data_IF_689469531875
#
_entry.id   IF_689469531875
#
_cell.length_a   1.000
_cell.length_b   1.000
_cell.length_c   1.000
_cell.angle_alpha   90.00
_cell.angle_beta   90.00
_cell.angle_gamma   90.00
#
_symmetry.space_group_name_H-M   'P 1'
#
loop_
_entity.id
_entity.type
_entity.pdbx_description
1 polymer ?
#
# COMPACT_ATOMS: atom_id res chain seq x y z
N UNK A 1 51.53 -54.85 9.40
CA UNK A 1 50.19 -53.85 8.50
C UNK A 1 50.29 -52.68 9.30
N UNK A 2 50.35 -51.77 7.98
CA UNK A 2 49.96 -50.08 8.15
C UNK A 2 48.89 -49.75 8.04
N UNK A 3 48.25 -49.26 9.11
CA UNK A 3 46.58 -48.75 8.91
C UNK A 3 46.86 -47.50 8.86
N UNK A 4 46.44 -47.07 7.47
CA UNK A 4 46.55 -45.67 7.26
C UNK A 4 44.94 -44.77 7.71
N UNK A 5 45.51 -43.33 8.43
CA UNK A 5 44.43 -42.52 8.37
C UNK A 5 43.77 -42.23 7.38
N UNK A 6 42.34 -42.01 7.43
CA UNK A 6 42.06 -41.23 6.47
C UNK A 6 41.25 -39.77 7.35
N UNK A 7 41.96 -38.36 6.67
CA UNK A 7 41.88 -37.52 7.07
C UNK A 7 40.39 -37.32 6.23
N UNK A 8 39.65 -36.88 6.89
CA UNK A 8 38.41 -36.96 6.16
C UNK A 8 38.18 -35.34 6.48
N UNK A 9 38.35 -34.00 4.57
CA UNK A 9 38.10 -32.89 5.03
C UNK A 9 36.63 -32.69 5.10
N UNK A 10 35.96 -32.04 5.70
CA UNK A 10 34.66 -31.39 5.76
C UNK A 10 34.71 -30.11 5.69
N UNK A 11 34.26 -29.70 4.22
CA UNK A 11 34.24 -28.93 3.74
C UNK A 11 33.43 -28.08 3.96
N UNK A 12 33.28 -27.45 4.80
CA UNK A 12 31.76 -26.12 5.47
C UNK A 12 31.57 -25.38 4.08
N UNK A 13 31.04 -25.59 3.61
CA UNK A 13 30.81 -24.44 2.17
C UNK A 13 29.34 -23.76 3.11
N UNK A 14 29.74 -22.08 3.71
CA UNK A 14 29.49 -21.40 4.03
C UNK A 14 28.37 -20.58 3.20
N UNK A 15 27.26 -21.15 3.50
CA UNK A 15 26.01 -20.62 3.24
C UNK A 15 25.70 -19.14 3.85
N UNK A 16 25.94 -18.13 2.94
CA UNK A 16 25.64 -16.88 3.27
C UNK A 16 25.01 -16.68 3.25
N UNK A 17 23.70 -17.21 4.02
CA UNK A 17 22.56 -16.44 4.64
C UNK A 17 22.45 -14.58 4.76
N UNK A 18 22.45 -14.19 3.89
CA UNK A 18 21.82 -12.52 3.22
C UNK A 18 20.53 -12.60 3.68
N UNK A 19 20.79 -12.24 5.25
CA UNK A 19 19.65 -11.77 6.07
C UNK A 19 19.23 -10.59 5.21
N UNK A 20 18.21 -10.51 4.74
CA UNK A 20 17.57 -9.11 4.45
C UNK A 20 16.86 -8.21 5.20
N UNK A 21 18.07 -7.33 5.34
CA UNK A 21 17.87 -6.41 6.65
C UNK A 21 16.30 -5.44 6.08
N UNK A 22 15.12 -6.33 6.88
CA UNK A 22 14.07 -5.51 6.99
C UNK A 22 14.65 -3.91 7.67
N UNK A 23 14.75 -2.84 6.91
CA UNK A 23 14.84 -1.49 6.85
C UNK A 23 13.59 -1.16 7.99
N UNK A 24 13.64 -0.84 8.75
CA UNK A 24 12.98 0.00 10.22
C UNK A 24 12.36 1.71 9.17
N UNK A 25 11.34 1.54 9.00
CA UNK A 25 9.86 2.20 8.53
C UNK A 25 10.45 3.74 9.22
N UNK A 26 10.67 4.85 8.30
CA UNK A 26 10.87 5.94 9.07
C UNK A 26 9.51 6.06 9.99
N UNK A 27 9.83 7.04 10.95
CA UNK A 27 8.64 6.96 12.39
C UNK A 27 7.26 7.95 11.21
N UNK A 28 7.51 8.88 10.71
CA UNK A 28 6.39 9.65 10.03
C UNK A 28 5.62 8.61 9.05
N UNK A 29 6.10 7.29 8.68
CA UNK A 29 5.31 5.88 7.98
C UNK A 29 4.34 5.81 8.68
N UNK A 30 4.63 5.18 10.15
CA UNK A 30 3.46 4.82 10.88
C UNK A 30 2.20 5.57 11.26
N UNK A 31 2.13 7.29 10.96
CA UNK A 31 1.05 8.34 10.75
C UNK A 31 0.95 7.60 9.47
N UNK A 32 1.67 8.08 8.47
CA UNK A 32 0.86 7.87 6.89
C UNK A 32 -0.08 7.02 7.00
N UNK A 33 0.55 5.62 7.62
CA UNK A 33 -0.32 4.26 7.31
C UNK A 33 -1.57 4.50 7.70
N UNK A 34 -2.02 5.37 8.81
CA UNK A 34 -3.46 5.26 9.26
C UNK A 34 -4.37 5.73 8.41
N UNK A 35 -3.69 6.65 6.99
CA UNK A 35 -4.38 7.12 5.91
C UNK A 35 -4.58 6.03 4.87
N UNK A 36 -4.11 5.17 5.00
CA UNK A 36 -4.42 3.67 3.93
C UNK A 36 -5.80 2.81 4.63
N UNK A 37 -6.10 2.56 3.80
CA UNK A 37 -7.30 1.97 3.88
C UNK A 37 -7.39 0.33 2.57
N UNK A 38 -8.44 -0.71 3.03
CA UNK A 38 -9.07 -1.69 1.89
C UNK A 38 -10.12 -0.75 1.25
N UNK A 39 -10.39 -1.35 0.09
CA UNK A 39 -11.64 -1.34 -0.47
C UNK A 39 -12.77 -2.40 -0.53
N UNK A 40 -13.50 -2.78 -0.72
CA UNK A 40 -14.40 -4.18 -0.94
C UNK A 40 -15.76 -3.08 -1.57
N UNK A 41 -15.64 -3.70 -2.76
CA UNK A 41 -16.96 -3.20 -3.77
C UNK A 41 -17.69 -4.45 -3.84
N UNK A 42 -19.09 -4.12 -4.29
CA UNK A 42 -20.24 -5.58 -4.24
C UNK A 42 -20.91 -5.20 -5.36
N UNK A 43 -21.28 -6.24 -6.09
CA UNK A 43 -22.20 -6.47 -7.20
C UNK A 43 -23.91 -6.08 -6.52
N UNK A 44 -24.95 -6.29 -7.22
CA UNK A 44 -26.07 -6.22 -6.95
C UNK A 44 -26.79 -7.71 -5.99
N UNK A 45 -25.53 -8.92 -6.18
CA UNK A 45 -26.42 -9.69 -5.51
C UNK A 45 -25.38 -9.53 -4.40
N UNK A 46 -25.14 -8.51 -3.62
CA UNK A 46 -24.18 -8.00 -2.72
C UNK A 46 -22.76 -9.46 -2.62
N UNK A 47 -22.84 -9.72 -3.40
CA UNK A 47 -21.03 -10.61 -3.56
C UNK A 47 -19.71 -10.04 -3.82
N UNK A 48 -18.98 -9.84 -3.46
CA UNK A 48 -17.89 -9.03 -3.44
C UNK A 48 -17.17 -9.36 -4.84
N UNK A 49 -16.88 -8.06 -5.36
CA UNK A 49 -16.66 -7.74 -6.81
C UNK A 49 -14.98 -7.69 -6.93
N UNK A 50 -14.96 -6.80 -6.18
CA UNK A 50 -13.19 -6.24 -6.23
C UNK A 50 -12.76 -5.79 -4.77
N UNK A 51 -11.21 -5.88 -4.81
CA UNK A 51 -10.74 -5.24 -3.28
C UNK A 51 -9.72 -4.74 -3.83
N UNK A 52 -9.24 -3.90 -2.95
CA UNK A 52 -7.98 -3.70 -3.33
C UNK A 52 -7.94 -1.95 -2.66
N UNK A 53 -6.83 -0.88 -2.54
CA UNK A 53 -6.20 -0.06 -1.39
C UNK A 53 -6.80 1.31 -1.86
N UNK A 54 -6.97 2.36 -0.80
CA UNK A 54 -6.96 3.90 -1.30
C UNK A 54 -6.88 4.09 0.13
N UNK A 55 -6.68 5.71 0.11
CA UNK A 55 -6.29 6.63 1.06
C UNK A 55 -6.76 7.82 1.12
N UNK A 56 -7.08 8.68 2.42
CA UNK A 56 -7.62 9.86 2.54
C UNK A 56 -6.71 10.78 2.18
N UNK A 57 -7.32 11.86 1.53
CA UNK A 57 -6.27 13.05 1.37
C UNK A 57 -6.92 14.32 1.88
N UNK A 58 -7.98 14.15 2.62
CA UNK A 58 -8.46 15.08 3.44
C UNK A 58 -8.67 14.55 4.80
N UNK A 59 -9.17 15.44 5.91
CA UNK A 59 -9.78 15.23 7.43
C UNK A 59 -11.29 14.56 7.26
N UNK A 60 -11.90 15.20 6.23
CA UNK A 60 -13.30 14.71 6.45
C UNK A 60 -13.66 13.98 5.51
N UNK A 61 -12.72 12.68 5.07
CA UNK A 61 -13.28 11.75 4.87
C UNK A 61 -13.30 11.40 3.33
N UNK A 62 -12.94 12.48 2.69
CA UNK A 62 -12.26 12.77 1.12
C UNK A 62 -11.37 11.50 1.00
N UNK A 63 -11.13 10.58 -0.13
CA UNK A 63 -10.69 9.64 -0.47
C UNK A 63 -10.19 9.19 -1.85
N UNK A 64 -9.18 8.48 -2.32
CA UNK A 64 -9.04 7.90 -3.35
C UNK A 64 -8.24 6.71 -3.61
N UNK A 65 -8.88 6.21 -5.17
CA UNK A 65 -8.50 4.65 -5.36
C UNK A 65 -8.08 4.58 -6.67
N UNK A 66 -8.35 3.24 -6.97
CA UNK A 66 -8.56 2.74 -8.53
C UNK A 66 -9.57 2.74 -9.29
N UNK A 67 -10.06 3.68 -10.64
CA UNK A 67 -11.37 3.42 -10.78
C UNK A 67 -11.72 1.74 -10.97
N UNK A 68 -10.50 1.11 -11.50
CA UNK A 68 -11.41 -0.21 -12.11
C UNK A 68 -11.91 -1.37 -10.79
N UNK A 69 -11.54 -0.66 -9.88
CA UNK A 69 -12.33 -1.21 -8.25
C UNK A 69 -13.61 -1.07 -8.15
N UNK A 70 -13.92 0.24 -9.07
CA UNK A 70 -15.83 0.59 -9.25
C UNK A 70 -16.70 0.25 -10.22
N UNK A 71 -15.69 -0.20 -10.62
CA UNK A 71 -16.45 -0.77 -12.42
C UNK A 71 -17.54 -1.41 -11.88
N UNK A 72 -18.91 -1.48 -12.43
CA UNK A 72 -19.62 -2.27 -11.77
C UNK A 72 -20.08 -2.81 -10.55
N UNK A 73 -20.04 -1.85 -9.47
CA UNK A 73 -19.98 -2.16 -8.38
C UNK A 73 -21.45 -1.05 -7.89
N UNK A 74 -22.11 -2.31 -6.93
CA UNK A 74 -23.60 -1.35 -6.52
C UNK A 74 -22.93 -0.66 -5.30
N UNK A 75 -22.06 -0.56 -4.88
CA UNK A 75 -21.76 -0.55 -3.28
C UNK A 75 -20.22 -0.73 -3.39
N UNK A 76 -20.08 -0.01 -2.31
CA UNK A 76 -18.25 0.31 -1.63
C UNK A 76 -18.31 0.53 -0.21
N UNK A 77 -17.31 -0.39 0.27
CA UNK A 77 -16.46 -0.32 1.78
C UNK A 77 -15.63 0.22 1.84
N UNK A 78 -14.94 1.14 2.63
CA UNK A 78 -13.66 1.44 3.10
C UNK A 78 -13.78 0.13 4.65
N UNK A 79 -11.99 -0.36 4.66
CA UNK A 79 -11.98 -0.64 5.58
C UNK A 79 -10.64 -0.17 6.58
N UNK A 80 -10.78 0.82 7.51
CA UNK A 80 -9.62 1.38 7.62
C UNK A 80 -8.45 0.95 9.24
N UNK A 81 -7.83 1.44 9.09
CA UNK A 81 -6.69 0.74 9.86
C UNK A 81 -6.66 -0.10 11.19
N UNK A 82 -7.90 0.63 11.62
CA UNK A 82 -8.21 0.45 13.08
C UNK A 82 -9.55 -0.36 12.66
N UNK A 83 -9.32 -1.39 11.58
CA UNK A 83 -10.37 -2.47 11.19
C UNK A 83 -11.92 -2.00 11.20
N UNK A 84 -12.30 -0.62 11.26
CA UNK A 84 -13.81 -0.04 10.88
C UNK A 84 -14.30 0.31 9.52
N UNK A 85 -15.46 -0.42 9.49
CA UNK A 85 -15.86 -0.70 7.67
C UNK A 85 -16.75 0.63 7.73
N UNK A 86 -16.65 1.54 6.47
CA UNK A 86 -17.44 3.01 6.69
C UNK A 86 -17.69 2.70 5.01
N UNK A 87 -18.85 3.23 4.74
CA UNK A 87 -19.04 3.12 4.03
C UNK A 87 -19.59 4.09 2.64
N UNK A 88 -18.93 3.94 1.21
CA UNK A 88 -18.82 4.94 0.20
C UNK A 88 -19.94 5.98 0.64
N UNK A 89 -19.73 6.55 0.31
CA UNK A 89 -21.19 7.73 0.46
C UNK A 89 -21.72 8.14 -1.01
N UNK A 90 -20.64 8.37 -1.73
CA UNK A 90 -20.87 9.47 -2.86
C UNK A 90 -19.25 8.98 -3.77
N UNK A 91 -19.40 9.63 -4.95
CA UNK A 91 -18.43 9.25 -5.96
C UNK A 91 -18.54 10.76 -6.19
N UNK A 92 -17.01 11.85 -6.23
CA UNK A 92 -16.92 12.94 -6.27
C UNK A 92 -16.12 13.22 -7.75
N UNK A 93 -15.61 12.23 -8.54
CA UNK A 93 -15.41 12.31 -9.42
C UNK A 93 -14.21 10.72 -10.19
N UNK A 94 -14.12 10.47 -11.61
CA UNK A 94 -13.91 9.46 -11.80
C UNK A 94 -12.79 9.96 -13.03
N UNK A 95 -11.75 9.14 -13.55
CA UNK A 95 -10.93 9.00 -14.43
C UNK A 95 -10.49 7.98 -14.80
N UNK A 96 -11.50 6.81 -16.20
CA UNK A 96 -10.68 5.65 -16.35
C UNK A 96 -9.03 5.79 -17.16
N UNK A 97 -8.79 6.60 -17.64
CA UNK A 97 -7.78 6.88 -18.93
C UNK A 97 -6.74 6.96 -17.45
N UNK A 98 -6.84 7.49 -16.20
CA UNK A 98 -5.68 7.22 -15.13
C UNK A 98 -5.74 6.43 -13.89
N UNK A 99 -6.83 5.31 -14.19
CA UNK A 99 -7.46 5.06 -13.31
C UNK A 99 -7.39 5.28 -11.90
N UNK A 100 -8.29 6.53 -12.07
CA UNK A 100 -8.48 7.30 -10.72
C UNK A 100 -9.72 7.85 -10.60
N UNK A 101 -10.30 7.39 -8.93
CA UNK A 101 -11.66 7.39 -8.63
C UNK A 101 -11.08 8.63 -6.93
N UNK A 102 -11.79 9.48 -7.07
CA UNK A 102 -12.08 9.87 -5.70
C UNK A 102 -13.12 10.34 -5.25
N UNK A 103 -13.59 10.09 -3.84
CA UNK A 103 -15.06 9.57 -3.55
C UNK A 103 -15.37 9.92 -1.96
N UNK A 104 -16.09 9.86 -1.14
CA UNK A 104 -16.48 10.36 -0.22
C UNK A 104 -16.81 9.26 0.74
N UNK A 105 -16.42 9.22 1.99
CA UNK A 105 -16.84 7.82 3.23
C UNK A 105 -17.57 8.80 4.58
N UNK A 106 -18.35 7.99 4.91
CA UNK A 106 -19.21 7.86 5.76
C UNK A 106 -18.29 8.23 7.15
N UNK A 107 -17.08 8.95 7.08
CA UNK A 107 -16.63 9.27 8.14
C UNK A 107 -17.15 10.47 9.04
N UNK A 108 -16.87 9.83 10.60
CA UNK A 108 -17.82 10.29 11.69
C UNK A 108 -16.64 11.28 12.32
N UNK A 109 -15.72 11.32 12.21
CA UNK A 109 -14.66 11.55 12.78
C UNK A 109 -13.42 12.12 11.95
N UNK A 110 -12.63 13.23 12.62
CA UNK A 110 -11.48 13.67 11.24
C UNK A 110 -10.34 12.26 11.48
N UNK A 111 -10.28 12.11 9.72
CA UNK A 111 -9.08 11.62 8.99
C UNK A 111 -7.66 11.44 8.99
N UNK A 112 -7.11 10.64 9.36
CA UNK A 112 -5.40 11.05 8.76
C UNK A 112 -5.23 11.19 7.26
N UNK A 113 -5.17 12.12 7.04
CA UNK A 113 -4.91 12.41 5.54
C UNK A 113 -3.72 12.27 5.31
N UNK A 114 -3.15 12.15 3.69
CA UNK A 114 -1.73 12.03 2.90
C UNK A 114 -2.20 13.55 2.18
N UNK A 115 -1.24 13.97 2.67
CA UNK A 115 -1.16 15.49 1.11
C UNK A 115 -0.35 15.42 -0.08
N UNK A 116 -0.76 15.62 -1.19
CA UNK A 116 0.20 15.33 -2.18
C UNK A 116 1.52 16.32 -2.12
N UNK A 117 2.30 15.80 -2.94
CA UNK A 117 3.54 16.39 -2.65
C UNK A 117 3.75 17.80 -3.54
N UNK A 118 4.37 18.85 -2.80
CA UNK A 118 4.22 20.02 -3.41
C UNK A 118 5.35 19.91 -4.90
N UNK A 119 6.26 18.84 -5.23
CA UNK A 119 6.74 19.13 -6.30
C UNK A 119 7.20 17.85 -6.89
N UNK A 120 7.28 17.51 -7.78
CA UNK A 120 7.35 15.46 -8.68
C UNK A 120 8.61 15.32 -7.89
N UNK A 121 8.40 14.46 -7.68
CA UNK A 121 9.95 13.42 -7.37
C UNK A 121 10.93 13.66 -7.79
N UNK A 122 11.94 13.41 -7.22
CA UNK A 122 13.82 13.52 -8.44
C UNK A 122 13.96 12.17 -8.54
N UNK A 123 14.99 11.90 -9.54
CA UNK A 123 15.72 10.43 -9.89
C UNK A 123 16.44 10.33 -8.69
N UNK A 124 16.75 8.91 -8.66
CA UNK A 124 17.03 9.00 -7.48
C UNK A 124 16.81 8.92 -5.97
N UNK A 125 15.41 9.88 -5.52
CA UNK A 125 15.05 10.00 -4.48
C UNK A 125 14.18 8.55 -3.92
N UNK A 126 14.02 8.14 -2.22
CA UNK A 126 13.66 7.65 -2.07
C UNK A 126 12.30 7.98 -1.99
N UNK A 127 11.63 6.43 -1.84
CA UNK A 127 9.99 5.99 -2.23
C UNK A 127 10.20 5.26 -1.49
N UNK A 128 8.53 5.04 -0.18
CA UNK A 128 8.21 3.81 0.54
C UNK A 128 6.77 3.07 -0.27
N UNK A 129 6.71 2.18 -0.03
CA UNK A 129 4.72 1.12 -0.33
C UNK A 129 4.84 1.24 1.17
N UNK A 130 3.64 1.69 1.26
CA UNK A 130 2.55 1.59 2.32
C UNK A 130 1.25 0.84 2.20
N UNK A 131 1.33 -0.05 2.58
CA UNK A 131 0.15 -1.27 2.27
C UNK A 131 -0.46 -1.11 3.14
N UNK A 132 -1.87 -1.56 3.13
CA UNK A 132 -3.32 -1.59 4.46
C UNK A 132 -2.71 -2.69 4.96
N UNK A 133 -2.73 -2.18 6.30
CA UNK A 133 -2.68 -3.25 7.55
C UNK A 133 -3.57 -3.20 8.88
N UNK A 134 -4.32 -3.52 9.27
CA UNK A 134 -4.50 -3.26 10.10
C UNK A 134 -3.56 -3.85 11.63
N UNK A 135 -2.14 -4.57 11.22
CA UNK A 135 -1.67 -4.67 12.26
C UNK A 135 -0.08 -3.23 11.91
N UNK A 136 0.46 -3.28 13.27
CA UNK A 136 1.69 -2.56 13.34
C UNK A 136 2.69 -2.54 12.36
N UNK A 137 2.78 -2.07 11.22
CA UNK A 137 4.38 -3.18 10.74
C UNK A 137 5.67 -2.18 10.93
N UNK A 138 6.56 -3.53 11.39
CA UNK A 138 8.17 -3.15 11.89
C UNK A 138 9.03 -2.75 10.65
N UNK A 139 8.58 -3.41 9.92
CA UNK A 139 9.38 -2.99 8.27
C UNK A 139 7.80 -2.44 7.37
N UNK A 140 9.11 -1.85 6.19
CA UNK A 140 8.40 -1.82 4.98
C UNK A 140 9.17 -1.74 3.75
N UNK A 141 8.57 -1.74 2.62
CA UNK A 141 8.75 -1.81 1.30
C UNK A 141 9.29 -0.10 0.81
N UNK A 142 11.16 -0.13 0.13
CA UNK A 142 11.24 1.12 -0.27
C UNK A 142 11.98 0.90 -1.80
N UNK A 143 11.95 1.79 -2.35
CA UNK A 143 12.72 2.12 -3.37
C UNK A 143 13.01 3.20 -3.60
N UNK A 144 13.77 3.31 -5.24
CA UNK A 144 13.94 4.70 -5.86
C UNK A 144 13.77 5.10 -7.00
N UNK A 145 13.49 6.21 -7.36
CA UNK A 145 12.81 6.81 -8.76
C UNK A 145 13.70 6.53 -9.61
N UNK A 146 14.32 5.44 -10.35
CA UNK A 146 14.69 5.29 -11.17
C UNK A 146 14.37 6.47 -12.66
N UNK A 147 13.33 6.96 -13.20
CA UNK A 147 13.03 7.34 -14.49
C UNK A 147 11.73 8.31 -13.93
N UNK A 148 11.60 9.57 -14.94
CA UNK A 148 10.48 10.39 -14.46
C UNK A 148 9.90 10.17 -16.17
N UNK A 149 9.16 10.38 -16.28
CA UNK A 149 8.31 10.52 -17.86
C UNK A 149 7.08 11.19 -18.19
N UNK A 150 7.15 12.61 -19.18
CA UNK A 150 6.35 13.60 -18.83
C UNK A 150 5.12 12.81 -19.68
N UNK A 151 4.01 12.54 -19.24
CA UNK A 151 2.84 12.23 -20.45
C UNK A 151 2.22 13.26 -21.20
N UNK A 152 2.72 13.61 -22.49
CA UNK A 152 2.59 14.54 -22.98
C UNK A 152 0.99 14.10 -23.81
N UNK A 153 -0.18 15.33 -23.31
CA UNK A 153 -1.93 15.22 -24.12
C UNK A 153 -1.70 15.06 -25.29
#
# INVERSE_FOLDING_TARGET
MKIGKITLVLTCCGMAFQTGMAQELPKWANKARKAVFSVITYNKENQILNTGNGFYIDENGTAVSDYTLFKGAERAVVVTADGKELPVEYILGANDMYDVVKFKTAADKKTVALQPASRPGAVSETVYVLPYSTQKATSGTHGTISKIDTISN
#
